data_IF_998494768993
#
_entry.id   IF_998494768993
#
_cell.length_a   1.000
_cell.length_b   1.000
_cell.length_c   1.000
_cell.angle_alpha   90.00
_cell.angle_beta   90.00
_cell.angle_gamma   90.00
#
_symmetry.space_group_name_H-M   'P 1'
#
loop_
_entity.id
_entity.type
_entity.pdbx_description
1 polymer ?
#
# COMPACT_ATOMS: atom_id res chain seq x y z
N UNK A 1 68.17 41.03 18.39
CA UNK A 1 67.53 41.47 17.19
C UNK A 1 69.22 42.03 16.39
N UNK A 2 70.27 42.72 17.00
CA UNK A 2 71.05 43.23 16.43
C UNK A 2 72.22 42.06 16.04
N UNK A 3 72.91 40.90 16.63
CA UNK A 3 73.07 39.52 15.74
C UNK A 3 72.90 39.39 15.10
N UNK A 4 71.67 39.01 14.48
CA UNK A 4 70.85 38.02 13.40
C UNK A 4 71.24 39.02 12.54
N UNK A 5 71.04 40.37 12.59
CA UNK A 5 71.22 41.32 11.34
C UNK A 5 72.76 41.27 11.08
N UNK A 6 73.60 41.39 11.86
CA UNK A 6 75.15 41.32 11.57
C UNK A 6 75.56 40.27 10.93
N UNK A 7 74.78 38.40 11.57
CA UNK A 7 75.10 37.56 10.93
C UNK A 7 74.38 37.46 9.59
N UNK A 8 73.51 38.32 9.25
CA UNK A 8 72.62 38.37 7.59
C UNK A 8 73.47 38.94 6.96
N UNK A 9 74.45 40.35 7.61
CA UNK A 9 75.44 40.99 6.70
C UNK A 9 76.72 40.22 6.58
N UNK A 10 76.96 39.52 7.46
CA UNK A 10 78.08 38.79 7.57
C UNK A 10 78.07 37.40 5.98
N UNK A 11 77.01 36.69 6.12
CA UNK A 11 76.55 35.83 5.30
C UNK A 11 76.32 36.69 3.81
N UNK A 12 75.51 37.81 3.80
CA UNK A 12 75.35 38.54 2.41
C UNK A 12 77.11 38.80 2.26
N UNK A 13 77.96 39.20 2.99
CA UNK A 13 79.29 39.61 2.59
C UNK A 13 80.04 38.43 1.93
N UNK A 14 80.00 37.46 2.77
CA UNK A 14 80.35 36.41 2.38
C UNK A 14 79.77 35.38 1.11
N UNK A 15 78.51 35.47 0.46
CA UNK A 15 78.26 35.49 -0.52
C UNK A 15 78.84 36.24 -1.63
N UNK A 16 78.75 37.57 -1.73
CA UNK A 16 79.68 38.44 -2.39
C UNK A 16 80.85 38.16 -2.54
N UNK A 17 81.89 37.87 -1.75
CA UNK A 17 82.70 37.31 -1.80
C UNK A 17 82.90 35.91 -2.59
N UNK A 18 82.38 34.85 -2.25
CA UNK A 18 82.61 33.75 -3.59
C UNK A 18 81.50 33.84 -4.29
N UNK A 19 80.42 35.37 -4.79
CA UNK A 19 80.06 35.55 -6.34
C UNK A 19 81.40 35.94 -7.40
N UNK A 20 82.57 37.24 -6.32
CA UNK A 20 83.40 37.60 -6.81
C UNK A 20 84.67 36.90 -6.92
N UNK A 21 84.78 35.24 -6.57
CA UNK A 21 86.11 34.23 -6.20
C UNK A 21 86.30 34.06 -7.54
N UNK A 22 86.71 33.96 -8.89
CA UNK A 22 86.83 33.90 -9.94
C UNK A 22 87.54 32.36 -10.11
N UNK A 23 86.12 31.36 -9.98
CA UNK A 23 86.54 29.97 -10.21
C UNK A 23 87.61 29.41 -11.05
N UNK A 24 88.65 28.89 -10.93
CA UNK A 24 90.03 29.17 -11.63
C UNK A 24 89.60 28.00 -13.00
N UNK A 25 88.38 27.17 -12.79
CA UNK A 25 87.81 26.59 -13.67
C UNK A 25 86.28 26.63 -14.00
N UNK A 26 86.02 27.10 -14.62
CA UNK A 26 84.30 27.00 -15.18
C UNK A 26 83.89 26.09 -16.22
N UNK A 27 83.04 25.30 -15.65
CA UNK A 27 82.13 24.23 -16.58
C UNK A 27 81.80 24.81 -17.41
N UNK A 28 81.85 24.93 -18.60
CA UNK A 28 80.54 25.48 -19.87
C UNK A 28 79.51 24.66 -19.50
N UNK A 29 78.27 25.03 -20.05
CA UNK A 29 76.95 24.25 -20.04
C UNK A 29 76.80 22.85 -20.52
N UNK A 30 77.52 23.00 -21.57
CA UNK A 30 78.48 21.79 -22.28
C UNK A 30 79.13 20.89 -21.60
N UNK A 31 79.74 21.26 -21.06
CA UNK A 31 80.43 20.37 -20.46
C UNK A 31 79.82 19.47 -19.14
N UNK A 32 78.97 20.76 -18.38
CA UNK A 32 77.64 19.87 -17.30
C UNK A 32 76.74 18.64 -18.08
N UNK A 33 76.57 18.91 -19.28
CA UNK A 33 75.53 18.32 -19.90
C UNK A 33 76.73 16.65 -20.09
N UNK A 34 77.64 16.82 -20.63
CA UNK A 34 78.24 15.38 -21.02
C UNK A 34 78.25 14.99 -19.99
N UNK A 35 78.88 15.72 -18.64
CA UNK A 35 79.49 15.08 -17.25
C UNK A 35 77.70 14.42 -16.67
N UNK A 36 76.82 15.11 -16.76
CA UNK A 36 75.48 14.48 -16.58
C UNK A 36 75.12 13.54 -17.70
N UNK A 37 75.61 13.19 -18.57
CA UNK A 37 74.79 12.06 -19.71
C UNK A 37 76.23 11.05 -19.63
N UNK A 38 77.32 10.95 -19.38
CA UNK A 38 78.22 10.28 -19.03
C UNK A 38 77.64 9.57 -17.10
N UNK A 39 77.61 10.22 -16.53
CA UNK A 39 77.10 9.75 -15.18
C UNK A 39 75.58 8.51 -15.45
N UNK A 40 75.02 9.54 -15.99
CA UNK A 40 73.67 8.45 -16.70
C UNK A 40 74.37 7.24 -17.41
N UNK A 41 74.94 7.43 -18.53
CA UNK A 41 75.05 6.14 -18.57
C UNK A 41 75.93 5.29 -18.27
N UNK A 42 76.88 5.65 -17.00
CA UNK A 42 77.29 4.64 -15.95
C UNK A 42 76.49 4.30 -15.05
N UNK A 43 74.81 4.90 -14.85
CA UNK A 43 73.82 4.49 -14.09
C UNK A 43 74.27 4.83 -12.34
N UNK A 44 75.15 5.64 -12.38
CA UNK A 44 75.56 6.49 -11.29
C UNK A 44 74.84 7.39 -11.18
N UNK A 45 73.78 7.90 -11.95
CA UNK A 45 72.57 8.90 -11.83
C UNK A 45 71.48 8.71 -12.04
N UNK A 46 70.17 8.82 -11.52
CA UNK A 46 68.93 8.91 -12.14
C UNK A 46 68.42 9.81 -12.08
N UNK A 47 68.14 11.11 -13.55
CA UNK A 47 67.54 12.01 -13.34
C UNK A 47 66.30 11.89 -14.44
N UNK A 48 65.48 13.10 -14.48
CA UNK A 48 64.52 13.12 -15.54
C UNK A 48 64.28 14.62 -15.89
N UNK A 49 64.22 14.83 -17.47
CA UNK A 49 64.20 15.87 -17.75
C UNK A 49 62.94 16.65 -17.57
N UNK A 50 62.68 17.96 -17.36
CA UNK A 50 61.65 18.40 -17.05
C UNK A 50 60.95 18.63 -18.81
N UNK A 51 59.67 19.08 -19.00
CA UNK A 51 59.21 19.03 -20.60
C UNK A 51 59.46 20.10 -21.28
N UNK A 52 60.55 21.24 -20.40
CA UNK A 52 60.72 22.34 -21.34
C UNK A 52 62.30 22.01 -21.37
N UNK A 53 62.79 20.69 -21.09
CA UNK A 53 64.27 20.33 -21.78
C UNK A 53 65.61 21.05 -20.53
N UNK A 54 64.68 21.88 -20.02
CA UNK A 54 65.98 22.92 -18.88
C UNK A 54 67.00 22.58 -17.78
N UNK A 55 65.91 21.49 -16.98
CA UNK A 55 66.32 21.04 -15.56
C UNK A 55 66.03 19.55 -16.02
N UNK A 56 67.23 19.21 -14.99
CA UNK A 56 67.15 17.67 -14.64
C UNK A 56 66.24 17.40 -12.99
N UNK A 57 65.32 16.82 -12.55
CA UNK A 57 64.53 16.73 -11.91
C UNK A 57 64.93 14.88 -10.51
N UNK A 58 65.43 14.78 -9.76
CA UNK A 58 65.49 13.64 -9.75
C UNK A 58 64.36 13.01 -9.04
N UNK A 59 63.99 11.55 -8.98
CA UNK A 59 63.01 10.94 -8.84
C UNK A 59 62.41 11.08 -7.31
N UNK A 60 63.60 11.75 -6.23
CA UNK A 60 63.30 11.92 -5.14
C UNK A 60 62.99 13.26 -4.77
N UNK A 61 63.14 14.14 -5.51
CA UNK A 61 62.33 15.75 -5.86
C UNK A 61 61.40 15.82 -6.41
N UNK A 62 60.63 14.75 -7.14
CA UNK A 62 59.65 14.60 -7.65
C UNK A 62 58.41 14.06 -6.57
N UNK A 63 58.99 13.19 -5.94
CA UNK A 63 58.40 12.82 -4.74
C UNK A 63 58.03 13.85 -3.89
N UNK A 64 59.27 14.72 -3.68
CA UNK A 64 59.10 15.67 -2.48
C UNK A 64 58.04 16.77 -3.31
N UNK A 65 58.47 17.69 -4.45
CA UNK A 65 57.19 18.09 -4.43
C UNK A 65 55.89 17.88 -4.67
N UNK A 66 55.70 16.10 -5.05
CA UNK A 66 54.04 15.76 -5.10
C UNK A 66 53.36 15.84 -3.78
N UNK A 67 54.58 16.03 -2.76
CA UNK A 67 53.94 16.03 -0.84
C UNK A 67 53.55 17.14 -0.71
N UNK A 68 54.57 17.74 -1.15
CA UNK A 68 54.32 19.27 -0.82
C UNK A 68 53.15 19.78 -1.65
N UNK A 69 52.82 19.93 -2.72
CA UNK A 69 51.73 20.73 -3.21
C UNK A 69 50.45 19.42 -3.37
N UNK A 70 50.54 18.10 -2.73
CA UNK A 70 49.49 17.74 -2.02
C UNK A 70 49.01 17.82 -0.86
N UNK A 71 50.05 19.09 0.39
CA UNK A 71 50.03 19.29 1.42
C UNK A 71 49.54 21.09 1.78
N UNK A 72 50.19 21.58 0.49
CA UNK A 72 49.59 23.08 -0.03
C UNK A 72 48.62 22.92 -0.57
N UNK A 73 48.17 21.98 -1.31
CA UNK A 73 46.65 22.03 -1.96
C UNK A 73 45.31 21.61 -1.22
N UNK A 74 45.64 21.19 0.33
CA UNK A 74 44.72 20.72 0.96
C UNK A 74 44.44 19.38 1.05
N UNK A 75 45.52 18.62 0.73
CA UNK A 75 45.02 16.92 0.59
C UNK A 75 44.44 16.67 -0.63
N UNK A 76 44.07 17.41 -1.52
CA UNK A 76 43.50 16.90 -3.08
C UNK A 76 44.19 17.12 -3.86
N UNK A 77 44.57 16.55 -5.11
CA UNK A 77 45.30 17.05 -6.19
C UNK A 77 45.02 15.96 -7.46
N UNK A 78 44.80 16.84 -8.64
CA UNK A 78 44.94 15.99 -10.03
C UNK A 78 46.46 15.86 -10.29
N UNK A 79 46.35 14.40 -10.93
CA UNK A 79 47.52 13.87 -11.52
C UNK A 79 48.00 15.26 -12.56
N UNK A 80 47.29 15.77 -13.70
CA UNK A 80 47.47 16.36 -14.92
C UNK A 80 47.76 17.46 -14.23
N UNK A 81 47.25 18.11 -12.95
CA UNK A 81 47.76 19.66 -12.15
C UNK A 81 49.29 19.43 -11.78
N UNK A 82 49.45 18.07 -11.21
CA UNK A 82 50.62 17.88 -10.91
C UNK A 82 51.55 17.97 -11.96
N UNK A 83 51.24 17.48 -13.28
CA UNK A 83 52.10 17.27 -14.43
C UNK A 83 52.43 19.28 -14.27
N UNK A 84 51.40 20.12 -14.43
CA UNK A 84 51.89 21.13 -15.19
C UNK A 84 52.43 22.16 -13.74
N UNK A 85 52.62 21.63 -12.82
CA UNK A 85 53.09 22.02 -11.44
C UNK A 85 54.70 21.95 -11.11
N UNK A 86 54.96 20.28 -11.75
CA UNK A 86 56.38 19.49 -11.45
C UNK A 86 56.86 19.98 -13.12
N UNK A 87 56.03 20.06 -13.75
CA UNK A 87 56.88 20.45 -15.11
C UNK A 87 57.87 19.21 -15.48
N UNK A 88 56.68 17.50 -15.75
CA UNK A 88 57.58 16.77 -15.23
C UNK A 88 56.97 15.66 -16.55
N UNK A 89 57.08 14.85 -17.30
CA UNK A 89 56.78 13.85 -17.93
C UNK A 89 55.28 12.91 -16.88
N UNK A 90 53.86 13.16 -17.65
CA UNK A 90 53.20 11.86 -16.88
C UNK A 90 53.78 10.76 -16.34
N UNK A 91 54.51 10.07 -17.28
CA UNK A 91 54.70 8.35 -16.98
C UNK A 91 55.59 8.58 -16.03
N UNK A 92 56.41 9.41 -15.31
CA UNK A 92 57.38 9.80 -14.57
C UNK A 92 56.22 9.94 -13.16
N UNK A 93 55.60 10.85 -12.96
CA UNK A 93 54.65 11.25 -11.96
C UNK A 93 54.10 9.53 -11.69
N UNK A 94 53.35 9.15 -12.59
CA UNK A 94 52.33 7.77 -12.54
C UNK A 94 53.39 6.83 -11.66
N UNK A 95 54.21 6.73 -11.89
CA UNK A 95 55.29 5.62 -11.76
C UNK A 95 55.89 5.32 -10.09
N UNK A 96 55.53 7.18 -10.34
CA UNK A 96 56.09 7.42 -8.50
C UNK A 96 55.20 7.22 -7.92
N UNK A 97 53.80 7.67 -8.09
CA UNK A 97 52.51 7.43 -7.40
C UNK A 97 52.05 6.68 -6.96
N UNK A 98 52.71 5.15 -7.35
CA UNK A 98 52.60 3.86 -6.61
C UNK A 98 53.34 3.98 -5.54
N UNK A 99 54.74 4.34 -5.66
CA UNK A 99 55.50 4.72 -4.59
C UNK A 99 54.98 5.09 -3.12
N UNK A 100 54.50 6.55 -3.44
CA UNK A 100 53.85 7.17 -2.47
C UNK A 100 53.03 6.42 -1.95
N UNK A 101 51.76 6.22 -2.94
CA UNK A 101 50.51 5.06 -2.02
C UNK A 101 51.55 3.65 -1.06
N UNK A 102 52.55 2.78 -1.08
CA UNK A 102 53.28 2.21 -0.51
C UNK A 102 53.73 2.94 0.75
N UNK A 103 54.31 3.78 0.49
CA UNK A 103 54.94 4.78 1.45
C UNK A 103 54.28 5.29 2.62
N UNK A 104 52.76 6.00 2.16
CA UNK A 104 52.33 6.64 3.14
C UNK A 104 51.00 5.92 2.78
N UNK A 105 49.49 5.31 3.69
CA UNK A 105 48.91 4.63 3.55
C UNK A 105 47.68 5.47 3.93
N UNK A 106 47.98 6.73 3.96
CA UNK A 106 47.10 7.87 4.61
C UNK A 106 46.77 8.52 2.55
N UNK A 107 47.56 7.96 1.80
CA UNK A 107 47.12 8.92 0.48
C UNK A 107 46.26 7.30 -0.30
N UNK A 108 45.70 8.19 -0.97
CA UNK A 108 44.68 7.07 -2.14
C UNK A 108 44.77 8.22 -3.35
N UNK A 109 44.92 7.16 -4.49
CA UNK A 109 44.55 7.30 -5.77
C UNK A 109 43.24 7.03 -6.30
N UNK A 110 42.30 8.27 -6.68
CA UNK A 110 41.02 7.73 -6.91
C UNK A 110 40.43 8.87 -8.53
N UNK A 111 40.47 7.95 -9.25
CA UNK A 111 39.95 8.61 -10.71
C UNK A 111 40.85 9.43 -11.19
N UNK A 112 42.53 9.12 -10.58
CA UNK A 112 43.29 9.87 -11.27
C UNK A 112 43.39 11.41 -10.61
N UNK A 113 43.03 10.97 -9.08
CA UNK A 113 43.55 12.31 -8.13
C UNK A 113 44.40 11.35 -6.81
N UNK A 114 45.40 12.53 -6.11
CA UNK A 114 45.29 12.09 -4.64
C UNK A 114 44.83 12.74 -3.67
N UNK A 115 44.27 11.72 -2.74
CA UNK A 115 43.43 12.33 -1.75
C UNK A 115 44.19 11.81 -0.49
N UNK A 116 44.28 12.91 0.59
CA UNK A 116 44.69 12.43 1.68
C UNK A 116 43.62 12.59 2.44
N UNK A 117 44.19 11.41 3.75
CA UNK A 117 43.00 10.95 4.33
C UNK A 117 42.50 12.49 5.66
N UNK A 118 43.51 12.88 5.80
CA UNK A 118 42.93 14.56 6.52
C UNK A 118 42.15 15.35 5.78
N UNK A 119 42.60 15.29 4.36
CA UNK A 119 41.12 15.48 3.60
C UNK A 119 39.56 15.55 3.68
N UNK A 120 40.22 13.73 3.87
CA UNK A 120 38.62 13.05 4.24
C UNK A 120 38.25 12.90 5.39
N UNK A 121 38.81 14.17 6.54
CA UNK A 121 38.39 13.84 7.68
C UNK A 121 37.86 15.51 7.80
N UNK A 122 38.27 16.54 7.00
CA UNK A 122 37.86 17.50 6.93
C UNK A 122 36.53 17.76 6.06
N UNK A 123 36.85 16.76 5.23
CA UNK A 123 35.46 16.39 4.18
C UNK A 123 33.69 15.93 5.05
N UNK A 124 34.30 15.13 6.33
CA UNK A 124 33.73 14.13 7.31
C UNK A 124 32.79 15.34 8.26
N UNK A 125 33.65 16.05 8.56
CA UNK A 125 33.26 17.77 9.68
C UNK A 125 32.42 18.14 8.82
N UNK A 126 32.72 18.52 7.52
CA UNK A 126 31.63 19.58 6.80
C UNK A 126 30.08 18.60 6.51
N UNK A 127 30.43 17.40 6.01
CA UNK A 127 29.57 16.43 5.84
C UNK A 127 28.24 16.61 7.31
N UNK A 128 29.12 16.15 8.25
CA UNK A 128 28.56 16.16 9.82
C UNK A 128 28.01 17.40 10.10
N UNK A 129 28.28 18.24 9.58
CA UNK A 129 27.88 20.12 9.62
C UNK A 129 26.23 20.22 9.21
N UNK A 130 26.58 19.65 8.00
CA UNK A 130 25.35 19.35 6.86
C UNK A 130 24.38 18.90 7.22
N UNK A 131 24.80 17.34 7.54
CA UNK A 131 23.75 16.56 8.42
C UNK A 131 23.19 16.75 9.46
N UNK A 132 23.82 17.80 10.45
CA UNK A 132 23.12 18.24 11.80
C UNK A 132 22.01 19.21 10.87
N UNK A 133 22.61 20.65 10.14
CA UNK A 133 21.29 21.16 10.17
C UNK A 133 19.92 20.96 9.03
N UNK A 134 20.45 20.15 8.27
CA UNK A 134 18.99 19.31 7.27
C UNK A 134 18.64 18.44 8.03
N UNK A 135 19.15 17.18 8.88
CA UNK A 135 18.65 16.03 9.43
C UNK A 135 19.27 14.77 8.44
N UNK A 136 19.40 14.83 7.18
CA UNK A 136 19.62 14.21 6.57
C UNK A 136 20.42 14.27 4.91
N UNK A 137 21.43 12.95 4.48
CA UNK A 137 22.37 13.39 3.59
C UNK A 137 22.24 12.89 2.82
N UNK A 138 22.29 12.75 1.69
CA UNK A 138 22.38 12.12 0.48
C UNK A 138 23.60 11.22 -0.35
N UNK A 139 24.10 10.08 -0.21
CA UNK A 139 25.26 10.08 -1.18
C UNK A 139 25.71 11.07 -2.35
N UNK A 140 24.45 10.71 -3.30
CA UNK A 140 24.28 11.07 -4.57
C UNK A 140 24.54 12.89 -4.85
N UNK A 141 23.82 13.49 -3.50
CA UNK A 141 23.84 14.74 -3.40
C UNK A 141 25.63 14.76 -3.16
N UNK A 142 26.28 14.73 -1.89
CA UNK A 142 27.43 14.46 -2.38
C UNK A 142 28.67 14.29 -3.32
N UNK A 143 28.27 13.29 -3.98
CA UNK A 143 28.98 12.94 -5.52
C UNK A 143 29.11 14.28 -6.19
N UNK A 144 27.72 15.20 -6.35
CA UNK A 144 27.95 16.10 -6.67
C UNK A 144 28.82 17.56 -6.45
N UNK A 145 28.45 17.21 -5.36
CA UNK A 145 29.05 18.01 -4.58
C UNK A 145 30.69 18.65 -4.48
N UNK A 146 31.18 17.26 -4.36
CA UNK A 146 32.46 17.19 -4.50
C UNK A 146 33.34 16.29 -5.56
N UNK A 147 32.68 15.95 -6.12
CA UNK A 147 33.43 15.27 -7.64
C UNK A 147 33.92 14.17 -7.35
N UNK A 148 33.22 13.05 -6.40
CA UNK A 148 34.32 11.76 -5.98
C UNK A 148 32.70 10.68 -6.39
N UNK A 149 33.80 9.55 -6.19
CA UNK A 149 32.60 8.43 -6.99
C UNK A 149 31.99 8.11 -5.27
N UNK A 150 30.84 7.29 -5.51
CA UNK A 150 29.53 7.39 -4.35
C UNK A 150 30.00 6.12 -3.78
N UNK A 151 30.60 5.09 -4.08
CA UNK A 151 31.02 4.31 -4.05
C UNK A 151 32.10 4.51 -2.53
N UNK A 152 33.35 5.34 -3.26
CA UNK A 152 34.34 6.12 -2.41
C UNK A 152 33.71 6.31 -1.15
N UNK A 153 32.81 7.89 -1.50
CA UNK A 153 32.73 8.02 -0.67
C UNK A 153 31.49 7.32 0.53
N UNK A 154 30.96 6.48 0.18
CA UNK A 154 30.29 5.58 1.16
C UNK A 154 31.24 4.76 2.08
N UNK A 155 32.66 4.00 1.54
CA UNK A 155 33.57 3.76 2.50
C UNK A 155 34.52 4.76 3.17
N UNK A 156 34.61 6.02 3.04
CA UNK A 156 35.46 7.14 3.70
C UNK A 156 34.54 7.54 4.53
N UNK A 157 33.03 7.86 4.47
CA UNK A 157 32.20 8.12 5.63
C UNK A 157 32.14 7.37 6.20
N UNK A 158 31.80 5.90 6.17
CA UNK A 158 31.19 5.11 6.85
C UNK A 158 32.15 4.28 8.11
N UNK A 159 33.92 4.80 7.90
CA UNK A 159 35.00 4.61 8.68
C UNK A 159 34.86 5.35 9.13
N UNK A 160 34.31 6.48 8.87
CA UNK A 160 34.09 7.89 10.32
C UNK A 160 32.76 8.00 10.79
N UNK A 161 31.69 7.13 10.54
CA UNK A 161 30.72 7.10 11.44
C UNK A 161 30.79 6.76 13.17
N UNK A 162 30.33 7.56 13.50
CA UNK A 162 30.56 7.54 15.34
C UNK A 162 31.57 8.56 15.41
N UNK A 163 32.47 8.79 15.11
CA UNK A 163 33.68 9.29 15.60
C UNK A 163 33.58 10.81 14.99
N UNK A 164 33.64 11.35 14.19
CA UNK A 164 33.40 12.24 13.15
C UNK A 164 32.23 12.71 12.98
N UNK A 165 31.12 11.48 12.19
CA UNK A 165 30.11 12.11 11.93
C UNK A 165 29.23 11.49 12.65
N UNK A 166 27.89 11.98 13.46
CA UNK A 166 26.99 12.00 14.38
C UNK A 166 25.92 11.21 13.87
N UNK A 167 25.88 10.44 12.45
CA UNK A 167 24.61 9.74 12.26
C UNK A 167 24.91 7.96 12.08
N UNK A 168 23.46 7.51 11.79
CA UNK A 168 23.77 6.56 10.62
C UNK A 168 23.01 6.32 9.50
N UNK A 169 23.64 5.20 8.84
CA UNK A 169 23.56 4.99 7.70
C UNK A 169 22.18 3.72 7.29
N UNK A 170 21.16 3.89 6.75
CA UNK A 170 20.74 2.87 6.41
C UNK A 170 21.07 1.40 5.76
N UNK A 171 20.54 0.44 6.51
CA UNK A 171 21.11 -1.19 5.90
C UNK A 171 20.24 -1.36 4.64
N UNK A 172 19.12 -0.95 4.65
CA UNK A 172 18.41 -1.31 2.99
C UNK A 172 18.51 -0.06 1.96
N UNK A 173 18.89 1.21 2.35
CA UNK A 173 19.32 2.40 1.46
C UNK A 173 20.83 2.93 2.25
N UNK A 174 21.91 2.22 1.56
CA UNK A 174 23.42 2.89 1.69
C UNK A 174 23.76 4.20 1.46
N UNK A 175 22.38 4.74 0.36
CA UNK A 175 22.84 5.93 -0.17
C UNK A 175 22.72 7.65 0.78
N UNK A 176 21.81 7.08 1.86
CA UNK A 176 21.38 7.89 3.01
C UNK A 176 21.63 7.91 4.34
N UNK A 177 22.28 9.22 4.83
CA UNK A 177 22.54 9.33 6.31
C UNK A 177 22.10 10.43 7.21
N UNK A 178 21.26 9.64 8.12
CA UNK A 178 20.55 10.67 8.79
C UNK A 178 20.68 10.49 10.50
N UNK A 179 20.08 11.78 11.00
CA UNK A 179 20.46 11.88 12.35
C UNK A 179 19.38 10.70 12.93
N UNK A 180 19.86 10.69 14.78
CA UNK A 180 18.77 10.08 15.34
C UNK A 180 17.49 10.90 15.56
N UNK A 181 18.24 12.33 15.35
CA UNK A 181 17.30 13.22 16.11
C UNK A 181 15.82 13.70 15.06
N UNK A 182 16.44 13.50 13.85
CA UNK A 182 15.90 13.45 12.50
C UNK A 182 14.76 12.40 12.65
N UNK A 183 15.31 11.31 12.73
CA UNK A 183 14.37 10.14 12.71
C UNK A 183 12.86 10.04 14.34
N UNK A 184 13.50 10.74 15.49
CA UNK A 184 12.56 10.56 16.35
C UNK A 184 11.72 11.46 16.09
N UNK A 185 12.10 12.91 15.40
CA UNK A 185 10.81 14.08 14.79
C UNK A 185 10.27 13.56 13.61
N UNK A 186 10.94 12.75 12.81
CA UNK A 186 9.34 12.04 12.15
C UNK A 186 9.01 11.04 12.58
N UNK A 187 9.31 10.35 13.37
CA UNK A 187 8.36 9.07 14.14
C UNK A 187 7.37 9.88 14.91
N UNK A 188 7.80 11.64 15.87
CA UNK A 188 6.55 12.28 16.66
C UNK A 188 5.68 12.93 15.67
N UNK A 189 5.81 13.54 14.26
CA UNK A 189 5.50 14.01 13.13
C UNK A 189 4.46 13.06 13.17
N UNK A 190 4.46 11.84 12.81
CA UNK A 190 3.84 10.52 12.00
C UNK A 190 2.78 10.11 12.92
N UNK A 191 3.38 10.23 14.57
CA UNK A 191 2.47 9.73 15.46
C UNK A 191 1.47 10.76 15.93
N UNK A 192 1.96 11.62 16.00
CA UNK A 192 0.85 13.19 15.81
C UNK A 192 0.01 13.38 15.02
N UNK A 193 0.08 13.05 13.63
CA UNK A 193 -0.52 12.91 12.35
C UNK A 193 -1.89 12.25 12.35
N UNK A 194 -1.49 10.54 12.42
CA UNK A 194 -2.32 9.45 12.70
C UNK A 194 -3.24 9.64 13.79
N UNK A 195 -2.49 9.82 14.95
CA UNK A 195 -2.95 10.16 16.39
C UNK A 195 -4.11 10.52 15.96
N UNK A 196 -4.81 11.96 15.18
CA UNK A 196 -5.55 12.77 14.90
C UNK A 196 -6.38 12.57 14.37
N UNK A 197 -6.15 11.40 12.80
CA UNK A 197 -7.39 10.93 11.51
C UNK A 197 -8.28 10.26 13.17
N UNK A 198 -9.50 10.38 12.53
CA UNK A 198 -10.74 9.77 12.99
C UNK A 198 -11.49 9.24 12.17
N UNK A 199 -11.33 9.37 10.72
CA UNK A 199 -12.29 8.55 9.59
C UNK A 199 -10.53 8.23 8.29
N UNK A 200 -11.66 7.17 8.44
CA UNK A 200 -10.41 6.47 6.90
C UNK A 200 -9.91 7.26 5.77
N UNK A 201 -8.41 7.21 6.09
CA UNK A 201 -7.64 8.06 5.30
C UNK A 201 -6.60 7.59 4.16
N UNK A 202 -6.54 8.34 3.08
CA UNK A 202 -5.60 7.54 2.06
C UNK A 202 -4.44 7.83 2.64
N UNK A 203 -2.94 7.21 2.87
CA UNK A 203 -1.46 7.24 3.26
C UNK A 203 -0.99 8.06 2.33
N UNK A 204 -1.15 8.31 0.89
CA UNK A 204 -0.78 8.42 0.14
C UNK A 204 -0.83 10.43 -0.16
N UNK A 205 -2.07 10.63 -0.03
CA UNK A 205 -2.59 12.08 0.66
C UNK A 205 -1.53 12.51 1.21
N UNK A 206 -1.59 12.15 2.35
CA UNK A 206 -1.15 12.62 3.87
C UNK A 206 0.57 12.90 3.47
N UNK A 207 1.20 11.47 2.10
CA UNK A 207 2.45 11.71 1.91
C UNK A 207 2.99 12.87 1.57
N UNK A 208 2.05 13.50 0.17
CA UNK A 208 2.32 14.13 -0.97
C UNK A 208 1.83 15.53 0.43
N UNK A 209 1.09 15.56 0.79
CA UNK A 209 0.83 17.12 2.09
C UNK A 209 1.70 17.37 2.54
N UNK A 210 2.39 16.74 3.33
CA UNK A 210 3.18 16.70 4.86
C UNK A 210 4.75 16.34 4.20
N UNK A 211 4.74 16.15 3.36
CA UNK A 211 6.62 15.71 2.30
C UNK A 211 6.61 14.81 3.34
N UNK A 212 6.17 14.18 3.58
CA UNK A 212 7.01 12.76 4.11
C UNK A 212 7.60 11.81 3.26
N UNK A 213 8.47 10.88 3.57
CA UNK A 213 9.48 10.23 2.74
C UNK A 213 8.78 8.85 2.88
N UNK A 214 8.24 8.34 1.98
CA UNK A 214 7.59 6.95 1.74
C UNK A 214 7.95 5.80 2.54
N UNK A 215 9.10 5.54 1.99
CA UNK A 215 9.96 4.06 2.92
C UNK A 215 9.78 3.96 4.28
N UNK A 216 10.06 5.52 4.94
CA UNK A 216 10.47 5.72 5.87
C UNK A 216 8.68 5.94 6.87
N UNK A 217 7.79 6.27 6.39
CA UNK A 217 6.03 6.45 6.97
C UNK A 217 5.84 5.20 6.95
N UNK A 218 5.90 4.63 5.82
CA UNK A 218 5.48 3.13 5.77
C UNK A 218 6.22 2.04 7.03
N UNK A 219 7.12 2.14 7.16
CA UNK A 219 8.11 1.25 7.73
C UNK A 219 7.68 1.91 9.50
N UNK A 220 7.79 3.58 9.63
CA UNK A 220 7.38 3.98 11.18
C UNK A 220 5.45 3.13 11.47
N UNK A 221 5.16 3.78 11.14
CA UNK A 221 3.27 3.69 10.74
C UNK A 221 2.98 2.04 10.89
N UNK A 222 3.51 1.18 10.74
CA UNK A 222 3.34 -0.41 10.54
C UNK A 222 4.20 -0.35 12.00
N UNK A 223 5.58 -0.07 12.70
CA UNK A 223 6.17 -0.02 14.13
C UNK A 223 5.10 0.38 15.14
N UNK A 224 4.53 1.40 14.59
CA UNK A 224 3.45 2.06 15.35
C UNK A 224 2.32 1.67 15.50
N UNK A 225 1.88 0.95 15.05
CA UNK A 225 0.40 -0.11 14.61
C UNK A 225 0.76 -1.32 15.74
N UNK A 226 1.78 -1.68 15.10
CA UNK A 226 2.46 -2.75 15.79
C UNK A 226 2.43 -3.15 17.06
N UNK A 227 2.89 -2.05 17.93
CA UNK A 227 3.44 -1.98 19.18
C UNK A 227 2.16 -0.96 19.83
N UNK A 228 0.97 -1.11 19.17
CA UNK A 228 -0.45 -0.78 19.83
C UNK A 228 -0.61 0.55 20.18
N UNK A 229 1.30 1.40 19.94
CA UNK A 229 1.12 3.07 20.13
C UNK A 229 -0.17 4.04 19.22
N UNK A 230 -0.58 3.32 17.72
CA UNK A 230 -1.32 3.85 17.49
C UNK A 230 -2.60 2.70 17.82
N UNK A 231 -4.05 3.35 17.53
CA UNK A 231 -5.11 2.50 17.48
C UNK A 231 -5.72 2.48 16.41
N UNK A 232 -5.56 1.58 15.56
CA UNK A 232 -5.89 1.36 13.64
C UNK A 232 -5.36 0.68 13.34
N UNK A 233 -5.19 0.24 11.91
CA UNK A 233 -5.14 -0.99 11.20
C UNK A 233 -4.60 -0.31 9.85
N UNK A 234 -4.15 -0.84 8.91
CA UNK A 234 -3.59 -0.41 7.78
C UNK A 234 -4.34 -1.10 6.68
N UNK A 235 -4.73 -0.63 5.83
CA UNK A 235 -5.58 -1.76 4.81
C UNK A 235 -4.94 -1.29 3.59
N UNK A 236 -4.52 -2.28 2.36
CA UNK A 236 -4.20 -1.92 1.29
C UNK A 236 -2.53 -2.26 1.15
N UNK A 237 -1.41 -2.25 2.17
CA UNK A 237 -0.20 -2.80 2.23
C UNK A 237 0.49 -1.51 2.34
N UNK A 238 1.93 -1.79 1.70
CA UNK A 238 2.48 -0.62 1.19
C UNK A 238 2.45 -0.25 0.11
N UNK A 239 1.53 0.09 -0.37
CA UNK A 239 1.72 0.42 -1.86
C UNK A 239 0.76 2.01 -1.98
N UNK A 240 0.14 1.94 -3.08
CA UNK A 240 -0.98 3.37 -3.49
C UNK A 240 -1.94 3.29 -3.10
N UNK A 241 -2.25 2.41 -2.44
CA UNK A 241 -3.64 2.28 -2.13
C UNK A 241 -3.87 1.64 -0.41
N UNK A 242 -3.00 2.36 0.49
CA UNK A 242 -2.99 2.30 1.53
C UNK A 242 -3.80 3.16 1.97
N UNK A 243 -4.75 2.53 3.18
CA UNK A 243 -5.58 3.31 4.10
C UNK A 243 -5.56 3.13 5.60
N UNK A 244 -5.19 4.35 6.39
CA UNK A 244 -5.55 3.58 7.61
C UNK A 244 -7.05 3.98 8.19
N UNK A 245 -7.14 3.13 8.81
CA UNK A 245 -8.73 3.37 9.73
C UNK A 245 -8.35 2.98 10.86
N UNK A 246 -8.76 4.10 11.56
CA UNK A 246 -8.93 4.28 13.39
C UNK A 246 -9.76 3.37 13.97
N UNK A 247 -9.04 2.83 14.97
CA UNK A 247 -9.78 1.71 15.66
C UNK A 247 -11.11 2.70 16.29
N UNK A 248 -11.01 3.61 16.96
CA UNK A 248 -12.38 4.39 16.90
C UNK A 248 -13.51 4.64 15.39
N UNK A 249 -13.17 4.80 14.77
CA UNK A 249 -13.55 4.38 13.45
C UNK A 249 -14.84 3.10 13.64
N UNK A 250 -14.13 2.34 13.61
CA UNK A 250 -14.73 1.03 13.53
C UNK A 250 -15.32 0.67 14.68
N UNK A 251 -15.01 1.22 15.97
CA UNK A 251 -16.16 0.41 17.25
C UNK A 251 -16.78 1.92 17.37
N UNK A 252 -16.95 3.04 16.38
CA UNK A 252 -18.22 3.64 16.61
C UNK A 252 -19.18 3.05 15.60
N UNK A 253 -18.81 2.79 14.54
CA UNK A 253 -19.69 2.11 13.32
C UNK A 253 -20.49 0.75 13.90
N UNK A 254 -19.85 -0.07 14.87
CA UNK A 254 -20.10 -1.25 15.49
C UNK A 254 -21.16 -0.68 16.79
N UNK A 255 -20.80 -0.02 17.05
CA UNK A 255 -21.37 0.52 18.59
C UNK A 255 -22.81 0.74 17.72
N UNK A 256 -23.14 1.50 16.56
CA UNK A 256 -23.81 1.98 16.14
C UNK A 256 -25.31 1.14 15.89
N UNK A 257 -24.89 0.06 15.08
CA UNK A 257 -24.62 -1.10 14.51
C UNK A 257 -25.47 -2.10 15.32
N UNK A 258 -25.42 -2.25 16.53
CA UNK A 258 -25.67 -2.86 17.85
C UNK A 258 -26.68 -2.18 18.30
N UNK A 259 -26.51 -0.77 18.60
CA UNK A 259 -27.52 0.06 19.41
C UNK A 259 -28.56 0.08 18.73
N UNK A 260 -28.78 0.20 17.17
CA UNK A 260 -29.85 0.29 15.86
C UNK A 260 -30.45 -1.57 15.81
N UNK A 261 -29.90 -2.06 15.56
CA UNK A 261 -30.62 -3.42 15.94
C UNK A 261 -30.95 -3.96 17.27
N UNK A 262 -30.41 -3.59 18.17
CA UNK A 262 -31.17 -3.89 19.54
C UNK A 262 -32.44 -2.81 19.92
N UNK A 263 -32.42 -1.66 19.10
CA UNK A 263 -33.33 -0.64 19.54
C UNK A 263 -34.79 -1.02 18.82
N UNK A 264 -34.80 -1.44 17.45
CA UNK A 264 -35.72 -1.68 16.17
C UNK A 264 -35.82 -3.04 15.79
N UNK A 265 -35.23 -3.84 15.77
CA UNK A 265 -34.91 -5.62 15.58
C UNK A 265 -34.45 -5.79 14.11
N UNK A 266 -34.60 -4.11 13.41
CA UNK A 266 -33.91 -4.64 11.34
C UNK A 266 -32.82 -4.24 11.71
N UNK A 267 -31.94 -4.42 10.63
CA UNK A 267 -30.79 -3.37 10.15
C UNK A 267 -31.13 -2.98 8.29
N UNK A 268 -30.70 -2.11 7.98
CA UNK A 268 -31.12 -1.50 6.15
C UNK A 268 -29.72 -1.87 6.31
N UNK A 269 -29.27 -2.78 4.53
CA UNK A 269 -27.99 -2.39 3.89
C UNK A 269 -27.52 -1.14 3.50
N UNK A 270 -28.55 -0.85 2.89
CA UNK A 270 -28.21 1.00 3.02
C UNK A 270 -27.69 1.89 3.45
N UNK A 271 -28.28 1.49 4.68
CA UNK A 271 -27.69 2.54 6.55
C UNK A 271 -26.37 1.87 6.32
N UNK A 272 -25.89 0.72 6.29
CA UNK A 272 -24.77 0.23 6.93
C UNK A 272 -23.68 0.69 5.68
N UNK A 273 -24.10 0.68 4.47
CA UNK A 273 -23.57 1.79 3.46
C UNK A 273 -22.77 2.78 3.43
N UNK A 274 -24.14 3.86 3.80
CA UNK A 274 -23.73 4.99 4.27
C UNK A 274 -22.89 4.87 5.45
N UNK A 275 -23.04 4.32 6.22
CA UNK A 275 -22.06 4.02 7.38
C UNK A 275 -20.37 3.39 7.39
N UNK A 276 -20.61 3.79 5.66
CA UNK A 276 -19.50 2.87 5.45
C UNK A 276 -18.50 1.51 5.55
N UNK A 277 -19.53 0.58 5.80
CA UNK A 277 -19.59 -1.19 5.59
C UNK A 277 -19.82 -1.36 4.24
N UNK A 278 -18.74 -1.27 3.32
CA UNK A 278 -19.58 -1.93 1.72
C UNK A 278 -20.09 -2.99 1.92
N UNK A 279 -19.39 -4.34 2.45
CA UNK A 279 -19.99 -5.67 2.36
C UNK A 279 -21.17 -5.81 3.88
N UNK A 280 -22.30 -5.34 3.83
CA UNK A 280 -23.35 -5.22 4.75
C UNK A 280 -23.50 -6.71 5.23
N UNK A 281 -23.71 -7.72 4.32
CA UNK A 281 -24.36 -9.18 4.53
C UNK A 281 -23.04 -9.56 5.49
N UNK A 282 -21.81 -9.68 4.63
CA UNK A 282 -20.89 -10.39 5.55
C UNK A 282 -20.32 -9.96 6.68
N UNK A 283 -20.59 -8.49 7.11
CA UNK A 283 -20.26 -8.13 7.98
C UNK A 283 -21.21 -8.65 9.42
N UNK A 284 -23.07 -8.77 8.76
CA UNK A 284 -23.59 -9.15 9.61
C UNK A 284 -23.60 -10.38 10.23
N UNK A 285 -23.27 -11.13 9.07
CA UNK A 285 -23.20 -12.85 9.47
C UNK A 285 -22.01 -13.30 10.46
N UNK A 286 -21.32 -12.13 9.68
CA UNK A 286 -19.37 -12.26 11.03
C UNK A 286 -19.48 -12.01 12.88
N UNK A 287 -20.99 -10.40 12.64
CA UNK A 287 -20.98 -9.98 13.90
C UNK A 287 -21.72 -10.54 14.68
N UNK A 288 -22.91 -11.41 13.88
CA UNK A 288 -24.49 -12.11 14.89
C UNK A 288 -24.06 -13.44 14.04
N UNK A 289 -23.29 -14.38 14.67
CA UNK A 289 -23.23 -15.73 14.54
C UNK A 289 -24.15 -16.51 14.84
N UNK A 290 -24.88 -16.41 16.20
CA UNK A 290 -25.86 -17.13 17.09
C UNK A 290 -26.82 -16.48 17.38
N UNK A 291 -27.24 -15.25 16.17
CA UNK A 291 -28.34 -14.92 16.09
C UNK A 291 -29.22 -15.32 14.87
N UNK A 292 -30.26 -15.84 15.27
CA UNK A 292 -31.49 -15.88 13.41
C UNK A 292 -31.77 -14.94 13.12
N UNK A 293 -31.29 -14.79 12.29
CA UNK A 293 -31.73 -13.44 11.11
C UNK A 293 -31.66 -13.48 10.15
N UNK A 294 -33.28 -13.54 9.25
CA UNK A 294 -33.72 -13.38 8.37
C UNK A 294 -33.06 -12.35 7.56
N UNK A 295 -32.54 -13.07 6.25
CA UNK A 295 -31.61 -11.23 5.00
C UNK A 295 -32.90 -11.38 3.93
N UNK A 296 -33.34 -10.24 4.08
CA UNK A 296 -34.22 -10.01 2.86
C UNK A 296 -33.87 -9.05 2.11
N UNK A 297 -34.23 -8.26 0.92
CA UNK A 297 -33.45 -7.91 -0.02
C UNK A 297 -32.95 -7.03 0.04
N UNK A 298 -33.71 -5.69 0.75
CA UNK A 298 -32.58 -4.37 1.48
C UNK A 298 -32.71 -4.34 2.49
N UNK A 299 -33.14 -5.13 3.99
CA UNK A 299 -32.93 -5.32 5.04
C UNK A 299 -32.46 -6.75 5.70
N UNK A 300 -32.19 -6.75 6.88
CA UNK A 300 -31.95 -7.95 7.52
C UNK A 300 -33.25 -7.85 8.94
N UNK A 301 -33.99 -8.73 9.69
CA UNK A 301 -34.85 -8.41 10.56
C UNK A 301 -34.15 -9.76 11.79
N UNK A 302 -34.45 -9.08 12.67
CA UNK A 302 -34.31 -10.68 13.81
C UNK A 302 -35.71 -10.95 13.94
N UNK A 303 -35.37 -12.51 15.14
CA UNK A 303 -36.25 -13.13 15.13
C UNK A 303 -37.49 -12.84 15.71
N UNK A 304 -37.67 -11.55 16.55
CA UNK A 304 -38.93 -10.87 17.33
C UNK A 304 -39.99 -10.15 16.19
N UNK A 305 -39.10 -9.55 15.05
CA UNK A 305 -40.18 -9.86 14.37
C UNK A 305 -40.77 -10.50 13.25
N UNK A 306 -40.08 -11.46 13.04
CA UNK A 306 -40.60 -12.31 12.68
C UNK A 306 -41.75 -13.34 13.44
N UNK A 307 -41.83 -13.37 14.85
CA UNK A 307 -42.72 -13.38 15.72
C UNK A 307 -43.63 -13.03 16.01
N UNK A 308 -43.41 -11.91 15.86
CA UNK A 308 -44.76 -10.96 15.92
C UNK A 308 -45.66 -10.90 14.60
N UNK A 309 -45.12 -10.99 13.39
CA UNK A 309 -45.87 -11.46 12.16
C UNK A 309 -46.24 -12.44 12.31
N UNK A 310 -45.70 -13.46 12.48
CA UNK A 310 -45.76 -14.87 12.88
C UNK A 310 -47.53 -14.96 13.60
N UNK A 311 -47.50 -14.36 15.08
CA UNK A 311 -48.09 -14.35 15.70
C UNK A 311 -49.93 -13.46 15.22
N UNK A 312 -49.39 -11.97 14.08
CA UNK A 312 -50.15 -11.84 14.05
C UNK A 312 -51.60 -12.78 12.60
N UNK A 313 -50.35 -13.38 12.00
CA UNK A 313 -51.08 -14.29 11.22
C UNK A 313 -51.90 -15.50 11.52
N UNK A 314 -51.71 -16.16 12.68
CA UNK A 314 -51.96 -17.34 13.94
C UNK A 314 -53.09 -16.45 13.90
N UNK A 315 -53.49 -15.36 14.10
CA UNK A 315 -54.12 -14.75 15.15
C UNK A 315 -55.62 -14.85 13.74
N UNK A 316 -55.08 -14.33 12.83
CA UNK A 316 -55.85 -14.10 11.72
C UNK A 316 -56.39 -15.17 10.81
N UNK A 317 -55.80 -16.30 11.22
CA UNK A 317 -56.14 -18.02 10.66
C UNK A 317 -57.27 -18.39 11.82
N UNK A 318 -56.88 -18.72 13.02
CA UNK A 318 -57.89 -18.89 14.18
C UNK A 318 -59.53 -18.01 14.35
N UNK A 319 -58.91 -16.66 14.10
CA UNK A 319 -60.38 -16.00 14.67
C UNK A 319 -61.19 -15.82 13.34
N UNK A 320 -60.45 -16.28 11.99
CA UNK A 320 -61.39 -16.69 10.86
C UNK A 320 -61.16 -15.01 9.92
N UNK A 321 -60.60 -14.35 10.11
CA UNK A 321 -60.55 -12.82 9.48
C UNK A 321 -58.93 -12.58 8.81
N UNK A 322 -58.69 -11.24 8.19
CA UNK A 322 -57.92 -11.26 7.56
C UNK A 322 -57.22 -10.52 7.94
N UNK A 323 -55.82 -9.75 7.97
CA UNK A 323 -54.42 -9.59 8.33
C UNK A 323 -53.55 -8.62 7.29
N UNK A 324 -53.24 -7.36 6.99
CA UNK A 324 -52.29 -6.78 6.42
C UNK A 324 -51.36 -6.59 6.91
N UNK A 325 -49.67 -7.39 6.35
CA UNK A 325 -48.87 -7.35 7.47
C UNK A 325 -48.02 -5.37 7.36
N UNK A 326 -48.25 -5.19 6.09
CA UNK A 326 -47.41 -4.00 5.99
C UNK A 326 -47.69 -2.83 6.77
N UNK A 327 -48.94 -2.59 7.64
CA UNK A 327 -48.71 -1.50 9.12
C UNK A 327 -48.06 -2.00 9.83
N UNK A 328 -47.28 -3.79 10.26
CA UNK A 328 -46.79 -4.17 11.19
C UNK A 328 -45.00 -3.80 11.35
N UNK A 329 -44.70 -3.48 10.00
CA UNK A 329 -43.21 -3.67 9.63
C UNK A 329 -42.90 -2.05 9.62
N UNK A 330 -41.47 -2.11 9.94
CA UNK A 330 -40.81 -1.08 9.40
C UNK A 330 -41.20 -0.33 8.37
N UNK A 331 -41.35 1.04 7.91
CA UNK A 331 -41.39 1.83 6.48
C UNK A 331 -40.70 1.29 5.74
N UNK A 332 -38.98 1.41 6.63
CA UNK A 332 -38.05 0.88 5.17
C UNK A 332 -37.85 -0.24 4.99
N UNK A 333 -38.62 -0.68 5.16
CA UNK A 333 -39.06 -2.39 4.46
C UNK A 333 -40.09 -2.29 3.20
N UNK A 334 -39.15 -2.60 2.03
CA UNK A 334 -39.92 -2.70 0.71
C UNK A 334 -41.12 -3.32 0.74
N UNK A 335 -41.84 -3.60 -0.36
CA UNK A 335 -43.29 -4.71 -0.55
C UNK A 335 -42.15 -6.33 -1.20
N UNK A 336 -41.81 -6.05 -1.48
CA UNK A 336 -40.75 -7.54 -1.53
C UNK A 336 -40.50 -8.24 -0.78
N UNK A 337 -39.54 -6.95 0.25
CA UNK A 337 -39.26 -7.75 1.78
C UNK A 337 -40.04 -7.94 2.80
N UNK A 338 -41.63 -7.56 2.45
CA UNK A 338 -43.00 -7.51 3.53
C UNK A 338 -43.07 -9.15 2.87
N UNK A 339 -43.07 -9.23 1.32
CA UNK A 339 -43.34 -10.64 0.82
C UNK A 339 -42.37 -11.60 1.17
N UNK A 340 -40.99 -11.66 0.63
CA UNK A 340 -40.35 -12.71 1.86
C UNK A 340 -40.32 -12.93 3.02
N UNK A 341 -40.74 -11.70 3.68
CA UNK A 341 -40.79 -12.07 5.31
C UNK A 341 -42.46 -12.88 5.36
N UNK A 342 -43.12 -12.84 4.84
CA UNK A 342 -44.75 -13.30 4.57
C UNK A 342 -44.26 -14.86 4.40
N UNK A 343 -43.32 -14.80 3.40
CA UNK A 343 -43.57 -15.98 2.58
C UNK A 343 -42.55 -17.21 3.36
N UNK A 344 -41.63 -16.83 4.48
CA UNK A 344 -41.26 -17.62 5.43
C UNK A 344 -41.83 -17.27 6.77
N UNK A 345 -42.55 -16.64 6.98
CA UNK A 345 -43.99 -17.08 8.21
C UNK A 345 -45.01 -18.25 7.72
N UNK A 346 -45.38 -18.30 6.33
CA UNK A 346 -46.65 -18.99 5.90
C UNK A 346 -45.87 -20.27 5.30
N UNK A 347 -44.69 -20.67 5.82
CA UNK A 347 -43.74 -22.02 5.86
C UNK A 347 -44.23 -22.94 7.03
N UNK A 348 -44.21 -22.20 8.02
CA UNK A 348 -44.76 -22.51 9.18
C UNK A 348 -45.91 -23.25 9.37
N UNK A 349 -46.81 -21.84 8.77
CA UNK A 349 -48.36 -22.65 8.81
C UNK A 349 -48.67 -23.67 7.48
N UNK A 350 -47.32 -24.47 6.32
CA UNK A 350 -47.87 -24.69 5.59
C UNK A 350 -48.20 -26.73 5.35
N UNK A 351 -48.97 -26.87 6.84
CA UNK A 351 -49.11 -27.90 7.28
C UNK A 351 -50.80 -27.89 7.55
N UNK A 352 -51.02 -27.16 7.63
CA UNK A 352 -52.69 -26.72 7.55
C UNK A 352 -53.11 -25.56 6.00
N UNK A 353 -53.95 -26.43 5.19
CA UNK A 353 -53.97 -25.17 4.16
C UNK A 353 -55.66 -24.53 4.99
N UNK A 354 -55.17 -22.91 5.68
CA UNK A 354 -56.07 -22.42 5.98
C UNK A 354 -56.11 -20.99 5.95
N UNK A 355 -55.11 -20.49 4.56
CA UNK A 355 -55.16 -19.41 4.36
C UNK A 355 -54.06 -19.08 3.26
N UNK A 356 -54.92 -17.84 2.57
CA UNK A 356 -54.55 -17.33 1.29
C UNK A 356 -53.79 -16.31 1.08
N UNK A 357 -52.53 -15.93 0.41
CA UNK A 357 -51.91 -14.59 0.50
C UNK A 357 -52.22 -13.82 -0.51
N UNK A 358 -52.86 -12.83 -0.27
CA UNK A 358 -53.42 -11.75 -2.03
C UNK A 358 -52.51 -10.22 -1.75
N UNK A 359 -51.89 -9.71 -2.99
CA UNK A 359 -51.24 -8.48 -2.70
C UNK A 359 -49.81 -8.55 -1.83
N UNK A 360 -49.23 -9.84 -1.77
CA UNK A 360 -47.89 -9.77 -1.67
C UNK A 360 -47.71 -9.95 0.09
N UNK A 361 -48.81 -9.07 0.44
CA UNK A 361 -48.37 -8.37 2.20
C UNK A 361 -49.71 -9.25 2.68
N UNK A 362 -51.18 -9.13 2.40
CA UNK A 362 -52.23 -9.40 3.07
C UNK A 362 -52.53 -11.26 3.21
N UNK A 363 -52.80 -11.53 4.65
CA UNK A 363 -53.40 -12.71 4.61
C UNK A 363 -54.22 -12.80 5.02
N UNK A 364 -55.55 -13.67 4.09
CA UNK A 364 -56.25 -14.02 4.28
C UNK A 364 -57.04 -15.33 5.00
N UNK A 365 -57.58 -15.68 5.61
CA UNK A 365 -58.22 -17.40 6.25
C UNK A 365 -59.54 -17.88 5.25
N UNK A 366 -59.05 -19.14 4.94
CA UNK A 366 -60.32 -19.48 4.35
C UNK A 366 -61.72 -19.79 4.65
N UNK A 367 -61.38 -20.10 5.90
CA UNK A 367 -63.05 -19.23 6.91
C UNK A 367 -63.42 -18.02 6.34
N UNK A 368 -62.82 -17.18 6.60
CA UNK A 368 -62.81 -15.65 6.25
C UNK A 368 -63.69 -15.69 4.56
N UNK A 369 -62.97 -15.93 3.58
CA UNK A 369 -63.12 -16.35 2.42
C UNK A 369 -64.64 -17.33 1.85
N UNK A 370 -64.80 -18.50 3.23
CA UNK A 370 -66.17 -19.13 2.84
C UNK A 370 -67.48 -18.30 3.50
N UNK A 371 -67.22 -17.80 4.67
CA UNK A 371 -68.25 -16.87 5.26
C UNK A 371 -68.53 -15.51 4.13
N UNK A 372 -67.65 -15.12 3.22
CA UNK A 372 -67.85 -13.97 2.31
C UNK A 372 -68.41 -14.94 1.09
N UNK A 373 -68.39 -16.10 0.70
CA UNK A 373 -69.29 -16.38 -0.19
C UNK A 373 -70.07 -17.03 0.39
N UNK A 374 -70.61 -17.08 1.12
CA UNK A 374 -72.03 -17.48 2.20
C UNK A 374 -72.67 -16.27 1.49
N UNK A 375 -72.63 -15.02 1.55
CA UNK A 375 -73.03 -13.80 1.31
C UNK A 375 -73.71 -13.53 0.00
N UNK A 376 -72.46 -14.04 -0.88
CA UNK A 376 -73.30 -14.31 -2.30
C UNK A 376 -73.92 -15.32 -2.72
N UNK A 377 -74.76 -16.26 -1.94
CA UNK A 377 -75.54 -17.55 -1.81
C UNK A 377 -76.46 -17.04 -2.82
N UNK A 378 -77.66 -16.15 -2.32
CA UNK A 378 -78.70 -15.84 -2.53
C UNK A 378 -78.63 -15.15 -3.94
N UNK A 379 -77.87 -14.79 -3.81
CA UNK A 379 -77.49 -13.72 -4.96
C UNK A 379 -76.93 -14.15 -6.34
N UNK A 380 -76.33 -15.98 -6.01
CA UNK A 380 -75.72 -16.52 -7.04
C UNK A 380 -77.35 -17.58 -7.25
N UNK A 381 -77.86 -18.09 -6.30
CA UNK A 381 -79.36 -18.36 -6.37
C UNK A 381 -80.36 -18.03 -7.38
N UNK A 382 -80.35 -16.70 -6.91
CA UNK A 382 -81.31 -15.80 -7.97
C UNK A 382 -81.01 -15.16 -8.98
N UNK A 383 -79.50 -15.13 -9.66
CA UNK A 383 -78.82 -14.69 -11.03
C UNK A 383 -79.11 -16.35 -11.36
N UNK A 384 -78.77 -17.26 -10.81
CA UNK A 384 -79.12 -18.81 -11.51
C UNK A 384 -80.53 -18.86 -12.36
N UNK A 385 -81.27 -19.03 -11.17
CA UNK A 385 -82.53 -18.95 -11.85
C UNK A 385 -83.25 -17.69 -12.97
N UNK A 386 -82.95 -16.61 -12.52
CA UNK A 386 -82.87 -15.75 -13.73
C UNK A 386 -82.38 -16.23 -14.64
N UNK A 387 -80.86 -16.77 -14.97
CA UNK A 387 -80.52 -17.18 -16.10
C UNK A 387 -81.52 -18.49 -16.91
N UNK A 388 -81.29 -19.41 -15.74
CA UNK A 388 -82.68 -20.39 -16.31
C UNK A 388 -83.77 -19.84 -16.76
N UNK A 389 -84.55 -19.01 -16.19
CA UNK A 389 -85.56 -18.50 -17.12
C UNK A 389 -85.58 -18.06 -18.34
N UNK A 390 -84.35 -17.30 -18.37
CA UNK A 390 -84.02 -16.42 -19.78
C UNK A 390 -83.70 -17.32 -20.90
N UNK A 391 -83.08 -18.46 -20.90
CA UNK A 391 -82.53 -19.87 -21.46
C UNK A 391 -82.56 -21.18 -20.99
N UNK A 392 -83.82 -21.61 -21.70
CA UNK A 392 -83.93 -22.66 -21.56
C UNK A 392 -83.32 -23.53 -21.91
N UNK A 393 -81.87 -23.62 -22.58
CA UNK A 393 -81.66 -24.37 -23.86
C UNK A 393 -80.83 -25.21 -23.39
N UNK A 394 -80.13 -24.79 -21.94
CA UNK A 394 -79.06 -25.56 -21.64
C UNK A 394 -79.88 -26.49 -19.93
N UNK A 395 -80.75 -26.54 -19.74
CA UNK A 395 -81.18 -27.12 -18.60
C UNK A 395 -81.53 -29.16 -19.02
N UNK A 396 -80.10 -29.49 -18.70
CA UNK A 396 -80.52 -30.84 -18.47
C UNK A 396 -81.09 -31.18 -17.34
N UNK A 397 -82.18 -31.52 -17.24
CA UNK A 397 -82.86 -32.10 -16.02
C UNK A 397 -82.34 -33.39 -15.56
N UNK A 398 -82.60 -33.88 -13.99
CA UNK A 398 -82.62 -34.99 -13.38
C UNK A 398 -83.39 -36.61 -14.56
N UNK A 399 -84.39 -35.86 -15.15
CA UNK A 399 -85.32 -36.59 -15.81
C UNK A 399 -84.23 -36.80 -17.52
N UNK A 400 -83.82 -36.08 -17.92
CA UNK A 400 -82.43 -35.89 -18.91
C UNK A 400 -81.38 -36.71 -18.88
N UNK A 401 -80.64 -36.69 -17.45
CA UNK A 401 -79.69 -37.64 -17.19
C UNK A 401 -79.99 -39.13 -16.78
N UNK A 402 -81.02 -38.91 -16.45
CA UNK A 402 -81.75 -40.30 -16.28
C UNK A 402 -82.39 -41.20 -17.70
N UNK A 403 -82.66 -40.52 -18.45
CA UNK A 403 -83.09 -41.07 -20.03
C UNK A 403 -81.59 -41.31 -21.11
N UNK A 404 -80.58 -40.36 -20.85
CA UNK A 404 -79.45 -40.89 -21.29
C UNK A 404 -78.53 -42.06 -20.57
N UNK A 405 -79.19 -42.39 -18.74
CA UNK A 405 -78.28 -43.26 -18.44
C UNK A 405 -78.94 -44.59 -19.20
N UNK A 406 -80.70 -44.57 -19.47
CA UNK A 406 -81.41 -45.88 -19.43
C UNK A 406 -81.18 -46.11 -21.00
N UNK A 407 -80.72 -45.01 -22.11
CA UNK A 407 -80.30 -45.08 -23.61
C UNK A 407 -78.20 -45.06 -23.49
N UNK A 408 -78.02 -45.40 -22.59
CA UNK A 408 -76.53 -45.64 -22.47
C UNK A 408 -76.43 -47.08 -21.95
N UNK A 409 -77.45 -47.81 -21.28
CA UNK A 409 -77.52 -49.11 -20.68
C UNK A 409 -78.31 -50.16 -21.91
N UNK A 410 -79.01 -49.27 -22.52
CA UNK A 410 -78.98 -50.11 -23.83
C UNK A 410 -78.46 -50.06 -25.23
N UNK A 411 -77.57 -49.15 -24.73
CA UNK A 411 -76.72 -49.38 -26.00
C UNK A 411 -75.29 -50.28 -25.74
N UNK A 412 -74.77 -50.13 -24.53
CA UNK A 412 -73.75 -50.91 -23.95
C UNK A 412 -74.29 -52.56 -23.98
N UNK A 413 -75.80 -52.98 -23.80
CA UNK A 413 -75.83 -54.39 -24.24
C UNK A 413 -75.74 -55.04 -25.47
N UNK A 414 -76.02 -54.06 -26.62
CA UNK A 414 -76.04 -54.20 -27.97
C UNK A 414 -74.73 -54.23 -28.19
N UNK A 415 -73.29 -53.26 -27.95
CA UNK A 415 -72.26 -53.40 -27.94
C UNK A 415 -71.82 -54.85 -27.66
N UNK A 416 -71.98 -55.48 -25.80
CA UNK A 416 -71.34 -56.40 -25.65
C UNK A 416 -71.75 -57.53 -26.60
N UNK A 417 -73.22 -57.84 -27.16
CA UNK A 417 -73.13 -59.04 -28.31
C UNK A 417 -72.37 -58.27 -29.33
N UNK A 418 -71.79 -57.25 -29.99
CA UNK A 418 -71.19 -57.49 -31.45
C UNK A 418 -69.96 -57.57 -30.95
N UNK A 419 -68.98 -57.45 -29.35
CA UNK A 419 -67.65 -57.88 -29.18
C UNK A 419 -67.74 -59.28 -28.90
N UNK A 420 -68.64 -59.87 -27.95
CA UNK A 420 -68.57 -61.36 -27.90
C UNK A 420 -68.69 -62.11 -28.89
N UNK A 421 -69.57 -61.71 -30.00
CA UNK A 421 -69.12 -63.07 -31.57
C UNK A 421 -67.74 -62.55 -32.39
N UNK A 422 -67.33 -61.47 -31.82
CA UNK A 422 -66.15 -61.46 -32.13
C UNK A 422 -64.92 -61.73 -31.64
N UNK A 423 -65.02 -62.16 -30.06
CA UNK A 423 -63.70 -62.46 -29.62
C UNK A 423 -63.94 -64.25 -29.68
N UNK A 424 -65.03 -65.41 -30.09
CA UNK A 424 -65.31 -66.50 -30.71
C UNK A 424 -64.66 -66.57 -31.96
N UNK A 425 -64.11 -65.76 -32.62
CA UNK A 425 -64.02 -66.35 -33.89
C UNK A 425 -62.01 -65.74 -34.40
N UNK A 426 -61.81 -65.20 -33.66
CA UNK A 426 -59.92 -65.37 -33.80
C UNK A 426 -58.78 -66.00 -32.64
N UNK A 427 -59.61 -67.09 -31.93
CA UNK A 427 -59.13 -68.22 -31.44
C UNK A 427 -58.94 -69.42 -32.08
N UNK A 428 -58.16 -69.56 -33.25
CA UNK A 428 -58.12 -70.70 -33.88
C UNK A 428 -56.66 -70.16 -34.57
N UNK A 429 -54.99 -70.31 -34.82
CA UNK A 429 -54.54 -70.71 -35.57
C UNK A 429 -53.12 -70.57 -35.28
#
# INVERSE_FOLDING_TARGET
>A
MADAWDEIRRLAADFQRAQFADATQRLSERNCIEIVTKLIAQKQLEVVHTLDGKEYVTPAQISKEMRDELHVRGGRVNIVDLQQVINVDLTHIENRIGDIIKSEKHVQLVLGQLIDENYLDRLAEEVNDKLQESGQVTISELCKTYDLPGNFLTQALTQRLGRIINGHIDLDNRGVIFTEAFVARHKARIRGLFSAITRPTAVNSLISKYGFQEQLLYSVLEELVNSGRLRGSVVGGRQDKAVFIPDMYSRTQSTWVDSFFRQNGYLEFDALSRLGIPDAVSYIKKRYKTTQLLFLKAACVGQGLVDQVEASVEEAISSGTWVDIAPLLPSSLSVEDAAMLLQQVMRAFSKQPSAVVFSDTVVVSEKFINDCTELFNELMHQKAEKEMKNNPVHLITEEDLKQVSILESINTSKKDKKDERRRKATGNY
#
